data_IF_274298438822
#
_entry.id   IF_274298438822
#
_cell.length_a   1.000
_cell.length_b   1.000
_cell.length_c   1.000
_cell.angle_alpha   90.00
_cell.angle_beta   90.00
_cell.angle_gamma   90.00
#
_symmetry.space_group_name_H-M   'P 1'
#
loop_
_entity.id
_entity.type
_entity.pdbx_description
1 polymer ?
#
# COMPACT_ATOMS: atom_id res chain seq x y z
N UNK A 1 -35.84 -40.45 3.96
CA UNK A 1 -34.95 -39.52 5.73
C UNK A 1 -33.83 -39.48 5.70
N UNK A 2 -32.82 -39.10 4.24
CA UNK A 2 -31.32 -38.82 3.95
C UNK A 2 -31.38 -37.49 3.68
N UNK A 3 -32.89 -36.79 2.79
CA UNK A 3 -31.95 -36.18 2.11
C UNK A 3 -32.34 -34.46 2.70
N UNK A 4 -33.39 -34.68 3.90
CA UNK A 4 -33.86 -33.44 4.38
C UNK A 4 -32.49 -33.05 5.43
N UNK A 5 -31.54 -33.63 5.86
CA UNK A 5 -30.82 -33.30 6.58
C UNK A 5 -29.18 -32.44 5.89
N UNK A 6 -29.52 -32.62 4.79
CA UNK A 6 -28.16 -32.52 3.43
C UNK A 6 -28.33 -30.37 3.31
N UNK A 7 -30.19 -30.70 2.72
CA UNK A 7 -30.55 -28.96 3.01
C UNK A 7 -30.26 -28.59 4.46
N UNK A 8 -30.62 -28.56 5.40
CA UNK A 8 -30.35 -27.89 6.50
C UNK A 8 -28.49 -27.74 7.06
N UNK A 9 -27.73 -28.28 6.40
CA UNK A 9 -26.34 -27.94 6.03
C UNK A 9 -25.96 -26.82 5.01
N UNK A 10 -26.72 -26.75 4.16
CA UNK A 10 -26.72 -25.68 3.23
C UNK A 10 -27.17 -23.85 3.16
N UNK A 11 -27.80 -23.93 4.73
CA UNK A 11 -28.42 -22.50 5.30
C UNK A 11 -27.58 -22.20 6.05
N UNK A 12 -26.67 -23.28 6.80
CA UNK A 12 -25.71 -22.47 8.67
C UNK A 12 -24.38 -21.63 7.29
N UNK A 13 -24.18 -21.87 6.38
CA UNK A 13 -23.30 -21.81 5.61
C UNK A 13 -23.30 -20.29 4.60
N UNK A 14 -24.74 -19.37 5.65
CA UNK A 14 -24.95 -17.82 5.28
C UNK A 14 -23.84 -17.12 6.28
N UNK A 15 -22.94 -17.04 7.18
CA UNK A 15 -22.26 -16.66 8.25
C UNK A 15 -20.85 -16.52 8.12
N UNK A 16 -20.15 -16.18 6.72
CA UNK A 16 -18.73 -15.47 6.37
C UNK A 16 -18.66 -14.91 5.64
N UNK A 17 -20.09 -13.59 5.65
CA UNK A 17 -19.31 -12.15 5.52
C UNK A 17 -17.79 -11.60 5.99
N UNK A 18 -16.48 -12.89 5.25
CA UNK A 18 -15.13 -12.14 5.36
C UNK A 18 -15.10 -11.10 4.38
N UNK A 19 -15.39 -10.04 4.68
CA UNK A 19 -14.71 -8.39 3.76
C UNK A 19 -14.68 -7.68 4.43
N UNK A 20 -14.42 -7.60 5.98
CA UNK A 20 -14.20 -6.66 6.67
C UNK A 20 -12.57 -6.33 6.52
N UNK A 21 -12.71 -5.48 5.46
CA UNK A 21 -11.08 -4.96 4.83
C UNK A 21 -10.61 -6.02 3.29
N UNK A 22 -10.77 -5.24 2.22
CA UNK A 22 -10.31 -4.68 1.04
C UNK A 22 -8.97 -4.17 1.53
N UNK A 23 -8.07 -5.10 1.70
CA UNK A 23 -6.65 -4.57 1.94
C UNK A 23 -5.16 -5.91 2.32
N UNK A 24 -5.85 -7.33 2.40
CA UNK A 24 -5.44 -8.39 2.85
C UNK A 24 -5.00 -9.13 1.86
N UNK A 25 -4.75 -9.52 0.62
CA UNK A 25 -4.03 -10.50 0.12
C UNK A 25 -3.06 -10.70 -0.41
N UNK A 26 -1.73 -10.01 0.33
CA UNK A 26 -0.39 -10.04 -0.28
C UNK A 26 1.00 -10.70 0.74
N UNK A 27 0.10 -11.52 1.85
CA UNK A 27 0.94 -11.63 2.73
C UNK A 27 1.62 -13.23 2.61
N UNK A 28 1.38 -14.14 1.50
CA UNK A 28 1.11 -15.45 1.10
C UNK A 28 1.89 -15.59 -0.36
N UNK A 29 2.82 -15.30 -0.29
CA UNK A 29 3.33 -15.46 -1.54
C UNK A 29 4.87 -15.73 -1.29
N UNK A 30 5.22 -16.94 -1.87
CA UNK A 30 6.92 -17.76 -1.39
C UNK A 30 7.83 -16.83 -2.33
N UNK A 31 8.54 -15.67 -1.98
CA UNK A 31 8.87 -14.94 -2.65
C UNK A 31 8.61 -13.75 -2.55
N UNK A 32 8.88 -12.79 -1.18
CA UNK A 32 7.68 -11.67 -0.63
C UNK A 32 7.58 -10.89 -2.02
N UNK A 33 6.99 -9.98 -2.22
CA UNK A 33 6.81 -8.89 -3.51
C UNK A 33 7.18 -8.16 -2.09
N UNK A 34 7.74 -6.97 -3.35
CA UNK A 34 8.35 -5.76 -2.95
C UNK A 34 6.87 -4.68 -2.21
N UNK A 35 7.24 -4.45 -0.93
CA UNK A 35 6.31 -3.42 -0.73
C UNK A 35 6.38 -1.95 -1.22
N UNK A 36 5.50 -1.50 -1.58
CA UNK A 36 5.89 0.19 -2.39
C UNK A 36 4.56 0.77 -1.52
N UNK A 37 5.49 1.81 -1.54
CA UNK A 37 4.72 3.07 -0.68
C UNK A 37 4.92 4.36 -1.97
N UNK A 38 3.53 5.01 -1.95
CA UNK A 38 3.77 6.04 -3.17
C UNK A 38 3.14 6.89 -1.97
N UNK A 39 4.13 8.34 -1.77
CA UNK A 39 4.30 9.43 -1.21
C UNK A 39 3.76 10.54 -2.24
N UNK A 40 2.98 11.32 -2.17
CA UNK A 40 2.21 12.04 -3.36
C UNK A 40 1.97 13.31 -2.35
N UNK A 41 2.90 14.44 -3.25
CA UNK A 41 2.19 15.94 -2.08
C UNK A 41 2.12 16.79 -3.08
N UNK A 42 0.46 17.72 -2.72
CA UNK A 42 0.27 18.38 -3.65
C UNK A 42 0.98 20.06 -3.44
N UNK A 43 0.97 20.30 -4.80
CA UNK A 43 1.39 21.65 -5.34
C UNK A 43 2.84 21.75 -4.92
N UNK A 44 3.81 20.63 -5.14
CA UNK A 44 5.19 20.83 -4.36
C UNK A 44 5.79 21.03 -6.03
N UNK A 45 6.60 22.43 -6.21
CA UNK A 45 7.71 22.42 -6.98
C UNK A 45 8.73 22.27 -6.75
N UNK A 46 9.32 22.11 -8.33
CA UNK A 46 11.03 21.67 -8.53
C UNK A 46 11.87 22.40 -7.63
N UNK A 47 10.85 24.07 -7.46
CA UNK A 47 12.22 24.86 -6.25
C UNK A 47 11.89 24.65 -5.20
N UNK A 48 11.13 23.87 -4.55
CA UNK A 48 10.96 23.54 -2.84
C UNK A 48 11.61 22.73 -2.34
N UNK A 49 12.25 21.99 -3.00
CA UNK A 49 13.16 20.90 -2.26
C UNK A 49 15.03 21.66 -2.46
N UNK A 50 15.32 21.04 -0.95
CA UNK A 50 16.46 21.37 -0.50
C UNK A 50 17.55 20.64 -1.65
N UNK A 51 17.19 19.37 -2.04
CA UNK A 51 18.14 18.68 -3.02
C UNK A 51 17.58 19.28 -4.53
N UNK A 52 16.66 20.29 -4.45
CA UNK A 52 17.05 21.00 -6.10
C UNK A 52 17.49 22.35 -5.74
N UNK A 53 18.33 22.66 -4.55
CA UNK A 53 18.65 24.06 -4.69
C UNK A 53 18.51 24.74 -3.68
N UNK A 54 17.16 24.76 -3.32
CA UNK A 54 16.19 25.47 -2.39
C UNK A 54 17.66 25.77 -0.91
N UNK A 55 17.25 26.70 -0.40
CA UNK A 55 18.37 27.25 0.51
C UNK A 55 17.58 28.06 2.10
N UNK A 56 16.16 28.04 1.90
CA UNK A 56 15.56 28.50 2.96
C UNK A 56 15.44 27.59 4.49
N UNK A 57 14.74 26.19 3.95
CA UNK A 57 14.70 25.26 5.02
C UNK A 57 15.30 23.77 4.22
N UNK A 58 15.28 22.66 5.10
CA UNK A 58 15.78 21.60 4.74
C UNK A 58 14.82 20.42 4.60
N UNK A 59 14.96 19.60 4.07
CA UNK A 59 14.17 18.49 3.57
C UNK A 59 14.76 17.24 4.01
N UNK A 60 15.10 16.80 5.12
CA UNK A 60 16.45 16.10 5.38
C UNK A 60 15.86 14.41 5.16
N UNK A 61 14.63 14.25 5.06
CA UNK A 61 14.14 12.66 4.95
C UNK A 61 14.10 12.65 3.05
N UNK A 62 13.66 13.69 2.57
CA UNK A 62 13.34 13.92 1.07
C UNK A 62 15.13 13.50 0.48
N UNK A 63 16.18 14.42 0.89
CA UNK A 63 16.99 14.21 1.26
C UNK A 63 18.12 12.99 0.51
N UNK A 64 17.75 12.76 1.85
CA UNK A 64 17.88 10.96 2.00
C UNK A 64 17.75 10.36 0.76
N UNK A 65 16.38 10.13 0.86
CA UNK A 65 15.78 9.54 -0.13
C UNK A 65 16.34 9.62 -1.59
N UNK A 66 16.49 10.72 -1.74
CA UNK A 66 17.10 11.49 -3.24
C UNK A 66 18.92 10.65 -3.36
N UNK A 67 19.49 10.49 -2.46
CA UNK A 67 20.92 10.53 -1.97
C UNK A 67 20.75 8.90 -2.02
N UNK A 68 19.75 7.89 -1.65
CA UNK A 68 19.69 6.35 -1.67
C UNK A 68 19.33 5.86 -2.46
N UNK A 69 18.51 6.63 -2.96
CA UNK A 69 17.56 6.46 -4.49
C UNK A 69 18.05 7.18 -5.76
N UNK A 70 17.09 7.01 -6.64
CA UNK A 70 17.03 8.03 -8.23
C UNK A 70 16.66 8.94 -7.72
N UNK A 71 17.18 10.15 -8.33
CA UNK A 71 16.29 11.41 -8.33
C UNK A 71 16.22 11.39 -9.80
N UNK A 72 15.19 11.75 -9.75
CA UNK A 72 14.54 12.49 -11.47
C UNK A 72 14.59 14.28 -11.69
N UNK A 73 15.31 14.80 -12.39
CA UNK A 73 15.57 16.06 -13.12
C UNK A 73 14.92 16.80 -14.24
N UNK A 74 14.21 15.63 -15.04
CA UNK A 74 13.62 16.41 -16.08
C UNK A 74 11.74 14.97 -15.95
#
# INVERSE_FOLDING_TARGET
>A
MVSTVVVAACVVAVAAERKAGLWRQSAEREGGLPNILLIHTDDLGYGDLSVYGQRRFETPNIDRLAKEGTRFTQ
#
